data_IF_847663641972
#
_entry.id   IF_847663641972
#
_cell.length_a   1.000
_cell.length_b   1.000
_cell.length_c   1.000
_cell.angle_alpha   90.00
_cell.angle_beta   90.00
_cell.angle_gamma   90.00
#
_symmetry.space_group_name_H-M   'P 1'
#
loop_
_entity.id
_entity.type
_entity.pdbx_description
1 polymer ?
#
# COMPACT_ATOMS: atom_id res chain seq x y z
N UNK A 1 27.08 15.60 12.37
CA UNK A 1 25.61 15.41 11.25
C UNK A 1 24.60 15.87 11.81
N UNK A 2 24.24 16.25 13.47
CA UNK A 2 23.17 16.74 13.82
C UNK A 2 22.68 18.74 13.29
N UNK A 3 23.91 18.88 13.79
CA UNK A 3 23.97 20.46 13.07
C UNK A 3 23.45 20.57 11.91
N UNK A 4 24.21 20.29 10.86
CA UNK A 4 23.88 19.81 9.56
C UNK A 4 22.71 19.92 9.15
N UNK A 5 21.97 19.08 10.07
CA UNK A 5 20.34 18.81 9.77
C UNK A 5 19.73 20.04 10.17
N UNK A 6 19.83 20.34 10.95
CA UNK A 6 19.28 22.02 11.67
C UNK A 6 19.74 23.15 10.62
N UNK A 7 20.53 23.21 10.09
CA UNK A 7 20.95 24.44 9.20
C UNK A 7 19.68 24.51 7.88
N UNK A 8 19.83 22.79 7.29
CA UNK A 8 18.57 22.46 6.16
C UNK A 8 17.63 23.09 6.41
N UNK A 9 16.93 22.63 7.40
CA UNK A 9 15.91 23.18 8.41
C UNK A 9 15.40 24.50 8.32
N UNK A 10 16.46 25.25 8.67
CA UNK A 10 16.35 26.47 9.27
C UNK A 10 16.34 27.00 7.16
N UNK A 11 17.65 26.70 6.86
CA UNK A 11 17.27 27.30 5.04
C UNK A 11 15.88 26.90 4.60
N UNK A 12 15.10 25.39 4.83
CA UNK A 12 13.85 25.23 4.45
C UNK A 12 13.03 26.52 4.68
N UNK A 13 13.14 26.57 6.25
CA UNK A 13 11.91 27.72 6.79
C UNK A 13 11.85 29.00 6.21
N UNK A 14 13.36 29.84 5.90
CA UNK A 14 13.75 30.93 5.20
C UNK A 14 12.86 30.65 3.90
N UNK A 15 13.49 29.83 3.14
CA UNK A 15 12.78 29.68 1.28
C UNK A 15 11.38 29.47 1.71
N UNK A 16 10.39 28.82 2.83
CA UNK A 16 8.71 28.77 2.73
C UNK A 16 8.42 30.41 2.70
N UNK A 17 8.78 30.90 3.49
CA UNK A 17 8.86 32.61 4.24
C UNK A 17 8.63 33.44 2.81
N UNK A 18 9.34 33.06 2.05
CA UNK A 18 9.07 33.94 0.46
C UNK A 18 8.60 33.10 -0.44
N UNK A 19 7.45 32.22 -0.20
CA UNK A 19 7.08 31.50 -1.38
C UNK A 19 5.08 32.65 -1.49
N UNK A 20 4.92 32.87 -2.86
CA UNK A 20 3.62 33.11 -3.16
C UNK A 20 2.96 32.19 -2.71
N UNK A 21 1.32 32.66 -1.71
CA UNK A 21 0.30 31.60 -1.61
C UNK A 21 0.00 30.27 -2.50
N UNK A 22 0.20 30.45 -3.81
CA UNK A 22 0.02 29.13 -4.61
C UNK A 22 1.17 28.26 -4.70
N UNK A 23 2.15 28.95 -4.47
CA UNK A 23 4.00 28.39 -4.29
C UNK A 23 3.60 27.52 -3.01
N UNK A 24 3.06 28.20 -2.38
CA UNK A 24 3.22 27.53 -0.35
C UNK A 24 2.26 25.84 -0.75
N UNK A 25 1.13 25.96 -1.41
CA UNK A 25 0.00 25.35 -1.53
C UNK A 25 1.08 23.77 -2.07
N UNK A 26 1.51 24.21 -3.50
CA UNK A 26 2.30 23.12 -3.96
C UNK A 26 3.52 22.41 -3.58
N UNK A 27 3.84 23.54 -2.49
CA UNK A 27 5.09 22.58 -1.96
C UNK A 27 4.20 21.75 -0.47
N UNK A 28 3.71 22.29 0.07
CA UNK A 28 2.25 21.38 0.88
C UNK A 28 2.23 19.92 -0.01
N UNK A 29 1.87 20.34 -0.46
CA UNK A 29 1.25 19.10 -1.51
C UNK A 29 2.59 17.71 -1.79
N UNK A 30 3.58 18.72 -1.59
CA UNK A 30 4.72 17.99 -2.41
C UNK A 30 5.65 17.22 -1.24
N UNK A 31 5.45 17.96 -0.06
CA UNK A 31 6.35 17.28 1.49
C UNK A 31 5.29 16.45 1.94
N UNK A 32 3.90 16.94 1.74
CA UNK A 32 3.05 15.20 2.21
C UNK A 32 3.26 14.21 1.54
N UNK A 33 3.10 14.59 0.10
CA UNK A 33 3.54 13.25 -0.88
C UNK A 33 4.88 12.34 0.16
N UNK A 34 6.20 13.33 0.05
CA UNK A 34 7.11 13.18 0.38
C UNK A 34 7.33 12.29 1.68
N UNK A 35 6.76 12.64 2.54
CA UNK A 35 6.26 11.94 4.38
C UNK A 35 5.65 10.23 3.92
N UNK A 36 4.78 10.02 2.78
CA UNK A 36 3.78 9.01 2.64
C UNK A 36 5.21 7.88 2.86
N UNK A 37 4.52 6.85 3.27
CA UNK A 37 5.06 5.70 3.49
C UNK A 37 5.04 4.71 2.00
N UNK A 38 6.25 4.08 1.22
CA UNK A 38 5.93 3.15 0.41
C UNK A 38 4.81 3.16 -0.46
N UNK A 39 4.17 2.36 0.37
CA UNK A 39 2.51 1.52 -0.25
C UNK A 39 1.45 2.94 -0.11
N UNK A 40 1.38 3.72 0.65
CA UNK A 40 0.81 5.25 0.41
C UNK A 40 1.22 6.12 -1.08
N UNK A 41 2.41 5.72 -1.18
CA UNK A 41 3.20 6.57 -2.29
C UNK A 41 2.99 5.73 -3.59
N UNK A 42 3.17 4.79 -3.61
CA UNK A 42 2.77 3.90 -5.11
C UNK A 42 1.45 3.89 -4.99
N UNK A 43 0.30 4.07 -4.47
CA UNK A 43 -1.02 3.86 -4.32
C UNK A 43 -1.50 5.88 -4.70
N UNK A 44 -1.24 6.60 -4.25
CA UNK A 44 -1.27 7.93 -4.90
C UNK A 44 -0.63 8.15 -6.14
N UNK A 45 0.46 7.67 -6.47
CA UNK A 45 0.82 7.73 -8.15
C UNK A 45 0.78 6.39 -8.90
N UNK A 46 -0.21 5.55 -8.76
CA UNK A 46 -0.57 4.42 -9.21
C UNK A 46 -2.15 5.02 -10.44
N UNK A 47 -1.46 4.59 -11.71
CA UNK A 47 -2.77 5.28 -12.56
C UNK A 47 -4.04 4.52 -12.21
N UNK A 48 -4.88 5.06 -12.21
CA UNK A 48 -6.69 4.80 -12.34
C UNK A 48 -6.62 3.39 -13.03
N UNK A 49 -7.24 2.35 -12.41
CA UNK A 49 -7.48 0.65 -12.79
C UNK A 49 -8.91 1.03 -13.72
N UNK A 50 -8.72 1.39 -15.11
CA UNK A 50 -9.78 2.31 -15.88
C UNK A 50 -10.39 0.79 -17.01
N UNK A 51 -9.55 -0.61 -16.52
CA UNK A 51 -9.92 -1.80 -17.35
C UNK A 51 -11.28 -2.10 -16.89
N UNK A 52 -11.91 -2.60 -17.83
CA UNK A 52 -13.56 -3.15 -17.74
C UNK A 52 -13.64 -4.59 -17.03
N UNK A 53 -14.00 -4.83 -15.87
CA UNK A 53 -13.87 -6.03 -15.23
C UNK A 53 -14.59 -7.41 -16.21
N UNK A 54 -13.94 -8.19 -16.97
CA UNK A 54 -13.78 -9.24 -17.34
C UNK A 54 -15.18 -10.18 -17.21
N UNK A 55 -15.99 -11.06 -17.78
CA UNK A 55 -17.25 -11.68 -17.33
C UNK A 55 -16.56 -13.11 -16.62
N UNK A 56 -15.32 -13.19 -16.99
CA UNK A 56 -14.53 -14.53 -16.14
C UNK A 56 -14.26 -14.00 -14.67
N UNK A 57 -13.71 -13.11 -14.69
CA UNK A 57 -13.45 -12.14 -13.37
C UNK A 57 -14.65 -12.00 -12.61
N UNK A 58 -15.81 -11.49 -13.04
CA UNK A 58 -16.77 -11.13 -12.55
C UNK A 58 -17.16 -13.07 -11.87
N UNK A 59 -17.29 -13.91 -12.50
CA UNK A 59 -17.67 -15.47 -12.48
C UNK A 59 -16.94 -16.17 -10.98
N UNK A 60 -15.53 -15.66 -11.29
CA UNK A 60 -14.23 -15.65 -10.31
C UNK A 60 -14.86 -15.27 -9.03
N UNK A 61 -15.36 -13.96 -9.45
CA UNK A 61 -15.34 -13.29 -7.68
C UNK A 61 -16.65 -13.95 -6.92
N UNK A 62 -17.79 -13.83 -7.90
CA UNK A 62 -19.35 -14.48 -7.71
C UNK A 62 -18.96 -15.77 -6.90
N UNK A 63 -17.79 -16.78 -7.71
CA UNK A 63 -17.99 -17.79 -7.03
C UNK A 63 -16.85 -17.87 -5.52
N UNK A 64 -16.29 -17.11 -5.41
CA UNK A 64 -15.15 -16.65 -4.21
C UNK A 64 -16.47 -16.16 -3.23
N UNK A 65 -17.60 -15.46 -3.47
CA UNK A 65 -18.88 -14.84 -2.38
C UNK A 65 -19.77 -15.97 -2.04
N UNK A 66 -19.73 -16.82 -2.94
CA UNK A 66 -20.66 -17.77 -2.62
C UNK A 66 -19.79 -19.25 -1.62
N UNK A 67 -18.65 -19.05 -2.36
CA UNK A 67 -17.52 -20.61 -1.18
C UNK A 67 -17.57 -19.52 0.54
N UNK A 68 -17.55 -18.44 0.56
CA UNK A 68 -17.63 -18.14 2.10
C UNK A 68 -18.79 -17.86 2.40
N UNK A 69 -19.89 -17.64 1.78
CA UNK A 69 -21.40 -17.30 2.37
C UNK A 69 -21.46 -19.02 2.79
N UNK A 70 -21.39 -19.93 1.83
CA UNK A 70 -21.48 -21.62 2.02
C UNK A 70 -20.82 -21.84 3.17
N UNK A 71 -19.70 -21.33 4.06
CA UNK A 71 -18.77 -21.29 5.04
C UNK A 71 -18.78 -20.06 6.33
N UNK A 72 -19.73 -19.53 6.16
CA UNK A 72 -20.03 -18.65 7.14
C UNK A 72 -18.85 -17.40 7.12
N UNK A 73 -18.27 -17.06 6.14
CA UNK A 73 -17.23 -16.35 6.48
C UNK A 73 -16.06 -16.70 6.46
N UNK A 74 -15.72 -18.42 6.92
CA UNK A 74 -14.53 -18.47 7.24
C UNK A 74 -13.70 -19.39 6.25
N UNK A 75 -12.33 -18.75 6.08
CA UNK A 75 -11.49 -19.01 5.42
C UNK A 75 -11.01 -20.36 5.15
N UNK A 76 -9.91 -20.70 4.35
CA UNK A 76 -9.71 -22.02 4.52
C UNK A 76 -8.35 -21.37 5.60
N UNK A 77 -8.05 -23.13 6.42
CA UNK A 77 -7.11 -22.88 7.35
C UNK A 77 -6.06 -23.19 6.62
N UNK A 78 -4.64 -22.36 7.46
CA UNK A 78 -3.47 -22.08 6.42
C UNK A 78 -3.05 -23.52 6.75
N UNK A 79 -3.18 -24.74 7.40
CA UNK A 79 -2.59 -25.95 7.56
C UNK A 79 -2.77 -26.57 6.77
N UNK A 80 -4.60 -26.63 6.07
CA UNK A 80 -5.19 -27.13 5.17
C UNK A 80 -4.20 -26.35 3.76
N UNK A 81 -4.20 -25.22 3.36
CA UNK A 81 -3.92 -24.53 2.28
C UNK A 81 -2.28 -25.89 2.30
N UNK A 82 -0.97 -25.62 3.52
CA UNK A 82 -0.45 -26.45 3.27
C UNK A 82 -0.37 -28.14 3.11
N UNK A 83 -1.09 -28.78 3.56
CA UNK A 83 -1.46 -30.03 3.37
C UNK A 83 -1.59 -30.29 1.35
N UNK A 84 -2.74 -29.34 0.91
CA UNK A 84 -2.34 -29.31 -0.32
C UNK A 84 -1.20 -29.41 -1.40
N UNK A 85 -0.07 -28.55 -0.62
CA UNK A 85 1.34 -28.46 -1.41
C UNK A 85 1.77 -29.80 -1.04
N UNK A 86 1.29 -30.59 0.32
CA UNK A 86 2.25 -31.51 0.41
C UNK A 86 3.71 -31.18 1.52
N UNK A 87 3.18 -30.04 2.41
CA UNK A 87 3.67 -28.99 3.21
C UNK A 87 3.33 -28.98 4.83
N UNK A 88 3.95 -29.13 5.48
CA UNK A 88 3.60 -28.85 7.05
C UNK A 88 4.27 -27.56 7.61
N UNK A 89 3.28 -27.05 8.71
CA UNK A 89 3.77 -25.77 9.06
C UNK A 89 5.49 -25.45 9.63
N UNK A 90 6.07 -26.81 9.87
CA UNK A 90 7.41 -26.64 10.14
C UNK A 90 8.59 -26.04 9.15
N UNK A 91 7.86 -26.64 7.62
CA UNK A 91 8.81 -26.47 6.44
C UNK A 91 8.71 -24.86 6.12
N UNK A 92 8.00 -24.31 6.54
CA UNK A 92 7.54 -22.63 6.43
C UNK A 92 8.40 -22.00 7.53
N UNK A 93 8.63 -22.33 8.70
CA UNK A 93 9.28 -21.63 9.90
C UNK A 93 10.99 -21.38 9.66
N UNK A 94 11.61 -22.22 8.58
CA UNK A 94 13.12 -22.74 8.66
C UNK A 94 13.21 -21.48 7.39
N UNK A 95 12.42 -20.91 6.80
CA UNK A 95 12.54 -20.19 5.60
C UNK A 95 12.48 -18.56 6.42
N UNK A 96 13.78 -17.73 6.75
CA UNK A 96 14.13 -16.38 7.32
C UNK A 96 14.34 -15.85 5.87
#
# INVERSE_FOLDING_TARGET
MSVELSDEKQQAHQLIDRLEPGQLRALISLVQFMLLDATSRALATAPLDDEDETEDERRAVAKSKSWFEKRNGQGIPHEKVLSEFGLTPDDIKDRK
#
